data_IF_761359740044
#
_entry.id   IF_761359740044
#
_cell.length_a   1.000
_cell.length_b   1.000
_cell.length_c   1.000
_cell.angle_alpha   90.00
_cell.angle_beta   90.00
_cell.angle_gamma   90.00
#
_symmetry.space_group_name_H-M   'P 1'
#
loop_
_entity.id
_entity.type
_entity.pdbx_description
1 polymer ?
#
# COMPACT_ATOMS: atom_id res chain seq x y z
N UNK A 1 1.04 -23.32 18.69
CA UNK A 1 -0.18 -22.60 17.63
C UNK A 1 0.36 -21.20 17.42
N UNK A 2 1.00 -20.76 16.97
CA UNK A 2 0.88 -19.10 16.52
C UNK A 2 -0.46 -18.63 16.44
N UNK A 3 -0.59 -17.79 17.92
CA UNK A 3 -2.24 -17.00 17.66
C UNK A 3 -2.48 -16.03 16.77
N UNK A 4 -3.45 -16.37 16.13
CA UNK A 4 -3.51 -15.66 14.95
C UNK A 4 -4.06 -13.98 15.03
N UNK A 5 -3.64 -13.61 14.62
CA UNK A 5 -3.64 -12.11 14.41
C UNK A 5 -4.82 -11.32 13.51
N UNK A 6 -6.07 -11.39 14.07
CA UNK A 6 -7.26 -11.32 13.77
C UNK A 6 -7.59 -9.45 13.17
N UNK A 7 -6.82 -8.69 14.06
CA UNK A 7 -6.53 -7.26 13.20
C UNK A 7 -6.00 -7.61 12.24
N UNK A 8 -4.89 -8.03 12.43
CA UNK A 8 -4.11 -7.87 11.02
C UNK A 8 -5.22 -8.26 9.70
N UNK A 9 -5.76 -9.62 9.49
CA UNK A 9 -6.81 -9.85 8.51
C UNK A 9 -7.99 -8.99 8.82
N UNK A 10 -8.37 -7.84 9.20
CA UNK A 10 -9.85 -7.11 9.65
C UNK A 10 -8.78 -5.88 8.69
N UNK A 11 -7.53 -5.37 8.97
CA UNK A 11 -6.97 -4.50 7.94
C UNK A 11 -6.87 -5.14 6.59
N UNK A 12 -6.19 -6.20 6.34
CA UNK A 12 -6.48 -6.88 5.16
C UNK A 12 -7.43 -6.65 4.36
N UNK A 13 -9.11 -6.58 5.11
CA UNK A 13 -10.43 -7.03 4.68
C UNK A 13 -10.68 -5.84 4.31
N UNK A 14 -10.48 -4.41 4.92
CA UNK A 14 -10.60 -3.02 4.71
C UNK A 14 -10.10 -2.23 3.54
N UNK A 15 -8.47 -2.56 3.97
CA UNK A 15 -7.70 -2.65 2.33
C UNK A 15 -7.80 -3.03 1.03
N UNK A 16 -8.65 -4.61 1.19
CA UNK A 16 -8.76 -4.92 -0.20
C UNK A 16 -10.36 -4.40 -0.53
N UNK A 17 -11.14 -3.96 0.41
CA UNK A 17 -12.36 -3.40 -0.01
C UNK A 17 -12.29 -1.97 -0.74
N UNK A 18 -11.22 -1.05 0.28
CA UNK A 18 -10.63 0.08 -0.49
C UNK A 18 -10.28 0.16 -1.75
N UNK A 19 -9.54 -1.07 -1.97
CA UNK A 19 -8.80 -1.18 -3.47
C UNK A 19 -10.30 -1.07 -4.29
N UNK A 20 -10.77 -1.94 -4.54
CA UNK A 20 -12.22 -2.67 -5.36
C UNK A 20 -12.49 -0.75 -5.15
N UNK A 21 -12.83 0.18 -3.85
CA UNK A 21 -13.65 0.88 -4.06
C UNK A 21 -12.93 1.72 -4.60
N UNK A 22 -11.95 2.20 -4.70
CA UNK A 22 -10.64 3.17 -5.09
C UNK A 22 -11.00 2.57 -6.88
N UNK A 23 -11.06 1.64 -7.38
CA UNK A 23 -11.16 1.77 -8.49
C UNK A 23 -12.33 1.67 -9.41
N UNK A 24 -13.20 1.53 -8.93
CA UNK A 24 -14.52 1.52 -9.27
C UNK A 24 -15.06 3.53 -9.26
N UNK A 25 -14.36 3.84 -8.11
CA UNK A 25 -14.55 5.35 -8.60
C UNK A 25 -13.80 6.10 -8.81
N UNK A 26 -12.40 5.43 -9.28
CA UNK A 26 -11.60 6.24 -10.54
C UNK A 26 -12.33 6.64 -11.87
N UNK A 27 -13.26 5.35 -12.35
CA UNK A 27 -14.05 5.86 -13.37
C UNK A 27 -15.13 6.85 -13.18
N UNK A 28 -15.49 7.38 -12.16
CA UNK A 28 -16.55 8.11 -12.36
C UNK A 28 -16.07 10.03 -11.49
N UNK A 29 -14.88 9.55 -10.72
CA UNK A 29 -14.44 10.97 -10.29
C UNK A 29 -14.37 12.13 -11.43
N UNK A 30 -14.31 11.78 -12.47
CA UNK A 30 -13.98 13.21 -13.42
C UNK A 30 -15.32 13.98 -13.57
N UNK A 31 -16.53 13.55 -13.35
CA UNK A 31 -18.16 13.66 -13.28
C UNK A 31 -18.46 14.25 -12.33
N UNK A 32 -17.92 14.17 -10.76
CA UNK A 32 -18.91 14.36 -9.53
C UNK A 32 -17.39 14.55 -8.46
N UNK A 33 -17.45 15.96 -8.40
CA UNK A 33 -16.74 16.17 -7.31
C UNK A 33 -16.45 15.65 -5.89
N UNK A 34 -17.80 14.59 -5.46
CA UNK A 34 -17.97 14.01 -4.32
C UNK A 34 -17.40 12.85 -4.49
N UNK A 35 -17.49 12.00 -5.66
CA UNK A 35 -16.71 11.14 -6.11
C UNK A 35 -15.19 10.94 -6.02
N UNK A 36 -14.67 12.20 -6.63
CA UNK A 36 -13.59 12.68 -6.70
C UNK A 36 -12.81 12.81 -5.14
N UNK A 37 -13.40 13.58 -4.37
CA UNK A 37 -13.16 14.09 -2.93
C UNK A 37 -12.94 12.61 -2.10
N UNK A 38 -13.81 11.46 -2.25
CA UNK A 38 -13.74 10.29 -1.90
C UNK A 38 -12.69 9.56 -2.29
N UNK A 39 -12.40 9.22 -3.51
CA UNK A 39 -11.30 8.72 -4.21
C UNK A 39 -9.97 9.10 -3.34
N UNK A 40 -9.64 10.18 -3.28
CA UNK A 40 -8.32 11.25 -2.52
C UNK A 40 -8.60 11.15 -1.54
N UNK A 41 -9.32 11.00 -0.40
CA UNK A 41 -9.45 10.15 0.95
C UNK A 41 -9.21 8.78 0.61
N UNK A 42 -9.43 7.99 -0.01
CA UNK A 42 -9.05 6.35 -0.83
C UNK A 42 -7.54 6.12 -0.54
N UNK A 43 -7.11 7.02 -1.68
CA UNK A 43 -5.87 7.12 -2.28
C UNK A 43 -5.09 7.48 -1.16
N UNK A 44 -5.26 8.38 -0.62
CA UNK A 44 -3.86 9.05 -0.01
C UNK A 44 -3.67 7.39 1.15
N UNK A 45 -4.20 7.02 1.60
CA UNK A 45 -3.43 5.93 2.70
C UNK A 45 -3.96 4.14 2.37
N UNK A 46 -4.87 3.47 1.28
CA UNK A 46 -4.90 2.36 1.35
C UNK A 46 -4.22 1.31 0.96
N UNK A 47 -3.01 2.19 0.16
CA UNK A 47 -2.19 1.08 -0.13
C UNK A 47 -0.76 1.14 0.67
N UNK A 48 -0.91 2.45 1.28
CA UNK A 48 -0.42 2.65 2.44
C UNK A 48 -0.28 1.15 3.76
N UNK A 49 -1.72 1.57 3.87
CA UNK A 49 -1.91 0.05 4.25
C UNK A 49 -1.50 -0.65 4.15
N UNK A 50 -1.80 -1.56 2.74
CA UNK A 50 -2.15 -2.80 2.35
C UNK A 50 -0.48 -3.65 2.39
N UNK A 51 0.69 -2.08 2.07
CA UNK A 51 1.82 -2.51 2.06
C UNK A 51 2.01 -2.66 3.71
N UNK A 52 2.08 -1.80 4.71
CA UNK A 52 2.73 -2.31 5.73
C UNK A 52 1.91 -3.73 5.99
N UNK A 53 0.27 -3.77 5.92
CA UNK A 53 -0.24 -5.41 6.02
C UNK A 53 0.74 -6.26 5.58
N UNK A 54 0.72 -6.03 4.39
CA UNK A 54 2.12 -7.18 3.59
C UNK A 54 3.23 -7.17 4.50
N UNK A 55 3.99 -6.66 5.17
CA UNK A 55 5.25 -6.24 5.87
C UNK A 55 4.76 -6.95 6.98
N UNK A 56 3.93 -6.45 8.07
CA UNK A 56 3.45 -7.32 9.12
C UNK A 56 3.48 -9.03 9.03
N UNK A 57 3.05 -9.33 7.89
CA UNK A 57 2.79 -11.06 7.88
C UNK A 57 3.56 -11.50 7.09
N UNK A 58 5.07 -10.77 6.56
CA UNK A 58 5.91 -10.81 5.96
C UNK A 58 6.82 -12.11 6.79
N UNK A 59 7.39 -12.99 5.92
CA UNK A 59 8.74 -14.34 6.36
C UNK A 59 9.23 -14.75 5.24
N UNK A 60 10.53 -14.51 5.15
CA UNK A 60 11.57 -15.16 4.59
C UNK A 60 11.66 -16.66 4.33
N UNK A 61 10.86 -16.38 2.91
CA UNK A 61 11.56 -17.43 2.36
C UNK A 61 11.60 -17.82 0.82
N UNK A 62 12.92 -18.02 0.40
CA UNK A 62 13.46 -18.10 -0.68
C UNK A 62 12.28 -19.11 -1.88
N UNK A 63 12.53 -20.36 -1.25
CA UNK A 63 11.19 -20.90 -1.87
C UNK A 63 10.83 -20.63 -2.62
N UNK A 64 9.64 -19.81 -1.03
CA UNK A 64 8.12 -19.48 -1.47
C UNK A 64 8.25 -18.16 -2.22
N UNK A 65 9.31 -17.68 -2.33
CA UNK A 65 9.16 -16.23 -3.07
C UNK A 65 9.49 -16.64 -4.61
N UNK A 66 9.89 -17.54 -4.80
CA UNK A 66 9.88 -17.96 -6.48
C UNK A 66 8.47 -18.87 -6.50
N UNK A 67 8.38 -19.85 -5.73
CA UNK A 67 7.08 -20.62 -6.18
C UNK A 67 5.55 -20.09 -6.29
N UNK A 68 5.66 -19.35 -5.22
CA UNK A 68 4.50 -18.56 -5.24
C UNK A 68 4.51 -17.29 -5.10
N UNK A 69 5.14 -15.67 -5.03
CA UNK A 69 4.76 -14.62 -5.10
C UNK A 69 5.18 -14.30 -6.38
N UNK A 70 6.48 -14.47 -7.20
CA UNK A 70 7.06 -14.91 -8.43
C UNK A 70 6.00 -15.27 -9.58
N UNK A 71 5.73 -16.59 -9.58
CA UNK A 71 4.85 -17.61 -10.01
C UNK A 71 3.33 -16.57 -10.02
N UNK A 72 2.69 -16.11 -8.84
CA UNK A 72 1.59 -15.68 -8.91
C UNK A 72 1.80 -14.31 -10.03
N UNK A 73 2.71 -13.96 -10.01
CA UNK A 73 2.97 -12.67 -10.53
C UNK A 73 2.63 -12.80 -12.07
N UNK A 74 3.49 -14.03 -12.74
CA UNK A 74 4.18 -14.42 -14.15
C UNK A 74 2.99 -14.87 -14.35
N UNK A 75 2.13 -15.56 -13.60
CA UNK A 75 0.92 -16.04 -14.14
C UNK A 75 -0.66 -14.63 -14.19
N UNK A 76 -0.38 -14.01 -12.93
CA UNK A 76 -1.44 -12.93 -13.75
C UNK A 76 -1.61 -11.88 -14.54
N UNK A 77 0.22 -11.47 -15.17
CA UNK A 77 0.81 -11.18 -15.98
C UNK A 77 0.19 -11.49 -17.35
N UNK A 78 0.45 -12.84 -17.37
CA UNK A 78 0.17 -13.87 -18.55
C UNK A 78 -1.73 -13.62 -18.70
N UNK A 79 -2.52 -13.77 -17.79
CA UNK A 79 -3.95 -13.33 -17.97
C UNK A 79 -4.18 -12.12 -18.66
N UNK A 80 -3.17 -11.27 -17.88
CA UNK A 80 -3.38 -9.88 -18.65
C UNK A 80 -3.17 -9.52 -19.78
N UNK A 81 -1.89 -9.95 -20.11
CA UNK A 81 -1.66 -10.42 -21.46
C UNK A 81 -2.64 -10.56 -22.37
N UNK A 82 -3.18 -11.46 -21.92
CA UNK A 82 -4.18 -12.12 -22.89
C UNK A 82 -5.73 -11.44 -23.25
N UNK A 83 -5.92 -11.02 -21.92
CA UNK A 83 -6.89 -10.02 -21.83
C UNK A 83 -6.66 -8.40 -22.78
N UNK A 84 -5.66 -8.21 -22.69
CA UNK A 84 -5.67 -6.96 -23.32
C UNK A 84 -4.67 -7.01 -25.03
N UNK A 85 -4.53 -8.37 -25.11
CA UNK A 85 -4.55 -9.29 -26.81
C UNK A 85 -5.80 -9.53 -27.04
N UNK A 86 -6.55 -10.30 -26.60
CA UNK A 86 -8.16 -10.50 -26.97
C UNK A 86 -8.82 -9.73 -26.99
N UNK A 87 -9.45 -8.98 -25.82
CA UNK A 87 -10.73 -8.36 -25.35
C UNK A 87 -10.38 -7.24 -25.56
N UNK A 88 -9.41 -6.21 -25.26
CA UNK A 88 -8.61 -5.19 -25.71
C UNK A 88 -8.19 -4.61 -27.12
N UNK A 89 -7.65 -5.36 -27.52
CA UNK A 89 -7.32 -5.93 -28.72
C UNK A 89 -6.06 -4.82 -29.09
N UNK A 90 -4.77 -4.56 -27.83
CA UNK A 90 -3.94 -3.69 -27.96
C UNK A 90 -2.98 -3.71 -28.73
N UNK A 91 -2.52 -2.81 -29.49
CA UNK A 91 -1.42 -3.05 -30.08
C UNK A 91 -0.36 -2.78 -29.12
N UNK A 92 0.76 -4.33 -28.67
CA UNK A 92 1.60 -3.76 -28.27
C UNK A 92 2.57 -2.82 -28.86
N UNK A 93 2.91 -2.97 -30.37
CA UNK A 93 4.27 -2.24 -30.71
C UNK A 93 4.60 -0.46 -29.85
N UNK A 94 3.96 -0.13 -29.58
CA UNK A 94 3.39 1.24 -29.02
C UNK A 94 3.89 1.59 -27.46
N UNK A 95 3.58 0.14 -27.03
CA UNK A 95 4.13 -0.69 -25.22
C UNK A 95 5.07 -1.11 -24.71
N UNK A 96 6.05 -0.83 -26.35
CA UNK A 96 7.25 -1.77 -26.02
C UNK A 96 7.48 -2.83 -26.48
N UNK A 97 6.81 -3.54 -27.10
CA UNK A 97 6.45 -4.62 -27.54
C UNK A 97 5.91 -6.06 -26.53
N UNK A 98 5.37 -6.89 -27.37
CA UNK A 98 4.69 -7.63 -26.92
C UNK A 98 5.64 -8.60 -25.66
N UNK A 99 6.91 -8.73 -25.79
CA UNK A 99 7.62 -9.04 -24.22
C UNK A 99 7.66 -8.22 -23.30
N UNK A 100 7.95 -6.88 -23.50
CA UNK A 100 7.97 -5.96 -22.12
C UNK A 100 6.16 -5.62 -21.59
N UNK A 101 5.27 -5.96 -22.18
CA UNK A 101 3.57 -6.06 -22.33
C UNK A 101 3.62 -7.19 -21.10
N UNK A 102 4.35 -8.15 -21.35
CA UNK A 102 4.10 -9.62 -21.03
C UNK A 102 5.21 -9.78 -19.39
N UNK A 103 5.90 -8.95 -19.53
CA UNK A 103 6.85 -8.47 -18.36
C UNK A 103 7.05 -7.51 -17.66
N UNK A 104 6.66 -6.49 -17.69
CA UNK A 104 5.93 -5.46 -17.02
C UNK A 104 5.08 -5.18 -16.31
N UNK A 105 4.70 -4.87 -15.18
CA UNK A 105 3.50 -4.79 -14.70
C UNK A 105 1.99 -4.10 -14.81
N UNK A 106 1.40 -4.46 -15.23
CA UNK A 106 0.07 -3.59 -16.08
C UNK A 106 -1.01 -3.05 -14.68
N UNK A 107 -1.10 -2.07 -14.59
CA UNK A 107 -1.93 -1.53 -13.78
C UNK A 107 -1.93 -1.55 -12.17
N UNK A 108 -2.66 -2.70 -11.64
CA UNK A 108 -2.85 -3.03 -10.27
C UNK A 108 -1.41 -3.98 -9.77
N UNK A 109 -1.00 -4.78 -11.50
CA UNK A 109 -0.45 -6.12 -10.86
C UNK A 109 1.33 -5.29 -10.45
N UNK A 110 1.11 -3.88 -10.43
CA UNK A 110 2.48 -3.41 -9.75
C UNK A 110 2.55 -4.02 -8.35
N UNK A 111 1.42 -4.29 -7.02
CA UNK A 111 1.75 -4.10 -6.32
C UNK A 111 2.45 -5.93 -6.11
N UNK A 112 2.18 -6.67 -6.78
CA UNK A 112 2.75 -7.98 -6.25
C UNK A 112 4.13 -8.05 -6.86
N UNK A 113 4.63 -7.37 -7.99
CA UNK A 113 5.99 -6.92 -8.45
C UNK A 113 6.77 -6.44 -7.65
N UNK A 114 6.53 -5.37 -6.49
CA UNK A 114 6.86 -5.15 -5.76
C UNK A 114 6.97 -6.04 -4.62
N UNK A 115 6.57 -6.50 -4.02
CA UNK A 115 6.48 -7.17 -3.34
C UNK A 115 7.54 -8.50 -3.21
N UNK A 116 7.94 -9.08 -4.90
CA UNK A 116 9.02 -9.52 -4.99
C UNK A 116 10.57 -9.10 -4.21
N UNK A 117 9.76 -7.91 -4.94
CA UNK A 117 11.96 -6.87 -4.69
C UNK A 117 11.77 -6.75 -3.00
N UNK A 118 10.65 -6.14 -2.41
CA UNK A 118 10.42 -5.98 -1.05
C UNK A 118 11.11 -7.10 -0.11
N UNK A 119 10.48 -8.66 -0.51
CA UNK A 119 10.56 -9.36 0.21
C UNK A 119 12.37 -10.18 0.31
N UNK A 120 12.88 -9.49 -0.93
CA UNK A 120 14.62 -9.59 -0.96
C UNK A 120 15.22 -9.15 0.40
N UNK A 121 14.62 -7.68 0.63
CA UNK A 121 15.28 -6.97 1.71
C UNK A 121 14.45 -7.52 2.85
N UNK A 122 13.83 -8.39 3.16
CA UNK A 122 13.76 -8.94 4.82
C UNK A 122 14.46 -9.02 5.70
N UNK A 123 15.57 -10.22 5.22
CA UNK A 123 16.65 -10.42 6.00
C UNK A 123 17.33 -9.80 6.49
N UNK A 124 17.69 -8.54 5.88
CA UNK A 124 18.13 -7.31 6.30
C UNK A 124 17.17 -6.02 7.19
N UNK A 125 16.06 -6.25 7.00
CA UNK A 125 15.24 -5.49 7.96
C UNK A 125 14.91 -6.31 9.67
N UNK A 126 15.04 -7.63 9.36
CA UNK A 126 14.99 -8.53 10.23
C UNK A 126 16.10 -8.35 11.10
N UNK A 127 17.39 -8.13 10.46
CA UNK A 127 18.81 -8.08 11.24
C UNK A 127 18.73 -7.18 11.90
N UNK A 128 18.47 -5.77 11.40
CA UNK A 128 18.57 -4.39 12.00
C UNK A 128 17.72 -4.61 13.37
N UNK A 129 16.17 -4.99 12.99
CA UNK A 129 15.50 -5.16 14.01
C UNK A 129 15.83 -6.13 15.39
N UNK A 130 16.28 -7.34 15.01
CA UNK A 130 16.94 -7.98 16.02
C UNK A 130 17.86 -8.07 17.02
N UNK A 131 18.79 -7.10 15.92
CA UNK A 131 20.12 -6.88 16.42
C UNK A 131 20.12 -5.47 17.53
N UNK A 132 19.78 -4.81 16.58
CA UNK A 132 20.08 -3.66 17.53
C UNK A 132 18.33 -3.04 18.16
N UNK A 133 17.43 -3.63 18.08
CA UNK A 133 15.97 -3.04 18.65
C UNK A 133 15.51 -2.05 18.61
N UNK A 134 15.37 -1.16 19.06
CA UNK A 134 14.81 0.27 19.18
C UNK A 134 15.64 1.06 18.05
N UNK A 135 16.59 1.19 17.77
CA UNK A 135 17.41 2.05 17.28
C UNK A 135 17.52 1.60 16.01
N UNK A 136 17.62 0.29 15.72
CA UNK A 136 17.85 -0.54 14.50
C UNK A 136 16.54 -0.53 13.81
N UNK A 137 15.44 -0.80 14.66
CA UNK A 137 14.14 -0.33 13.97
C UNK A 137 13.99 0.81 13.35
N UNK A 138 14.00 2.14 13.83
CA UNK A 138 14.22 3.59 13.82
C UNK A 138 15.12 3.40 12.32
N UNK A 139 16.96 3.33 12.52
CA UNK A 139 17.30 2.98 11.25
C UNK A 139 17.31 2.40 10.50
N UNK A 140 16.02 1.33 10.02
CA UNK A 140 15.85 0.62 9.38
C UNK A 140 14.85 1.36 8.58
N UNK A 141 13.85 1.74 8.84
CA UNK A 141 13.01 2.95 8.21
C UNK A 141 13.49 3.90 8.43
N UNK A 142 14.00 4.98 8.53
CA UNK A 142 15.05 5.37 8.30
C UNK A 142 15.63 5.54 6.86
N UNK A 143 16.01 4.47 6.66
CA UNK A 143 16.82 4.13 5.25
C UNK A 143 15.78 4.07 4.31
N UNK A 144 14.70 2.93 4.43
CA UNK A 144 13.63 2.71 3.98
C UNK A 144 13.44 4.18 3.53
N UNK A 145 12.62 5.26 4.13
CA UNK A 145 11.85 6.84 3.68
C UNK A 145 13.58 7.36 2.78
N UNK A 146 14.45 7.22 3.22
CA UNK A 146 15.67 7.98 2.44
C UNK A 146 15.77 7.48 1.05
N UNK A 147 15.71 6.02 1.12
CA UNK A 147 15.78 5.76 0.16
C UNK A 147 14.55 5.96 -1.09
N UNK A 148 13.40 6.12 -0.59
CA UNK A 148 12.11 6.29 -1.66
C UNK A 148 12.01 7.83 -1.87
N UNK A 149 12.61 9.09 -0.61
CA UNK A 149 13.00 10.09 -1.26
C UNK A 149 14.11 10.02 -1.84
N UNK A 150 15.35 9.72 -2.03
CA UNK A 150 15.94 9.86 -3.08
C UNK A 150 15.77 9.12 -4.50
N UNK A 151 14.78 7.89 -4.50
CA UNK A 151 13.97 7.34 -5.58
C UNK A 151 13.50 8.34 -6.27
N UNK A 152 12.81 9.44 -5.98
CA UNK A 152 12.10 10.72 -6.99
C UNK A 152 12.95 11.34 -7.44
N UNK A 153 14.72 11.69 -7.35
CA UNK A 153 14.93 12.40 -7.65
C UNK A 153 15.35 11.24 -9.79
N UNK A 154 15.40 10.09 -9.20
CA UNK A 154 15.45 9.23 -10.82
C UNK A 154 14.52 8.89 -11.21
N UNK A 155 14.29 8.98 -12.84
CA UNK A 155 13.13 8.83 -13.36
C UNK A 155 13.45 7.16 -14.00
N UNK A 156 12.92 6.59 -12.97
CA UNK A 156 12.87 4.56 -12.72
C UNK A 156 11.95 4.54 -13.93
N UNK A 157 12.44 3.63 -14.57
CA UNK A 157 11.84 2.52 -15.76
C UNK A 157 10.81 1.70 -14.55
N UNK A 158 9.54 1.30 -16.08
CA UNK A 158 8.57 0.24 -15.55
C UNK A 158 8.21 0.05 -13.79
N UNK A 159 7.69 1.40 -13.73
CA UNK A 159 6.65 1.45 -12.31
C UNK A 159 7.43 0.90 -11.21
N UNK A 160 8.74 1.27 -11.25
CA UNK A 160 9.79 0.75 -10.31
C UNK A 160 9.75 1.95 -9.17
N UNK A 161 9.63 3.14 -9.38
CA UNK A 161 9.32 4.43 -8.71
C UNK A 161 8.11 4.29 -7.84
N UNK A 162 7.24 3.12 -8.12
CA UNK A 162 6.09 3.04 -7.21
C UNK A 162 6.71 1.73 -5.76
N UNK A 163 7.32 1.02 -6.87
CA UNK A 163 8.32 0.16 -5.80
C UNK A 163 9.10 0.82 -4.70
N UNK A 164 10.03 1.95 -5.00
CA UNK A 164 10.97 2.26 -4.23
C UNK A 164 9.86 3.52 -3.01
N UNK A 165 8.83 4.06 -4.06
CA UNK A 165 8.01 5.02 -2.91
C UNK A 165 7.09 3.66 -2.26
N UNK A 166 6.23 3.16 -2.42
CA UNK A 166 5.74 2.62 -1.41
C UNK A 166 6.27 1.65 -0.58
N UNK A 167 7.64 1.29 -0.37
CA UNK A 167 8.70 0.52 0.50
C UNK A 167 8.91 0.93 1.76
N UNK A 168 8.63 2.25 1.99
CA UNK A 168 8.89 3.11 3.49
C UNK A 168 7.66 1.92 4.69
N UNK A 169 6.57 1.58 3.81
CA UNK A 169 5.44 1.15 4.57
C UNK A 169 4.88 -0.69 4.82
N UNK A 170 6.02 -0.48 3.83
CA UNK A 170 6.27 -2.54 4.12
C UNK A 170 7.70 -2.62 4.91
N UNK A 171 8.11 -1.79 5.14
CA UNK A 171 9.32 -1.56 5.96
C UNK A 171 9.21 -1.47 7.39
N UNK A 172 7.84 -0.46 7.52
CA UNK A 172 7.66 -0.52 8.57
C UNK A 172 6.56 -1.36 9.24
N UNK A 173 5.98 -2.56 8.54
CA UNK A 173 4.85 -3.47 8.59
C UNK A 173 6.17 -4.50 9.33
N UNK A 174 7.06 -4.61 8.40
CA UNK A 174 8.25 -5.70 9.29
C UNK A 174 8.73 -5.10 10.33
N UNK A 175 9.68 -4.31 10.86
CA UNK A 175 10.28 -3.27 11.87
C UNK A 175 9.59 -2.99 12.77
N UNK A 176 8.47 -2.50 12.96
CA UNK A 176 7.60 -2.07 14.30
C UNK A 176 6.33 -3.17 14.33
N UNK A 177 6.28 -4.48 13.66
CA UNK A 177 5.66 -5.42 14.41
C UNK A 177 5.20 -5.56 15.76
N UNK A 178 6.44 -5.82 16.60
CA UNK A 178 6.13 -6.09 17.99
C UNK A 178 5.46 -4.58 18.80
N UNK A 179 5.69 -3.42 17.71
CA UNK A 179 5.14 -2.72 18.69
C UNK A 179 3.27 -2.13 18.24
N UNK A 180 3.44 -2.65 16.87
CA UNK A 180 2.10 -2.69 16.98
C UNK A 180 0.97 -3.62 17.20
N UNK A 181 1.81 -4.95 17.25
CA UNK A 181 0.81 -5.80 17.88
C UNK A 181 0.23 -5.29 19.59
N UNK A 182 1.77 -5.06 20.42
CA UNK A 182 1.66 -4.85 21.80
C UNK A 182 0.51 -3.22 21.67
N UNK A 183 0.28 -2.41 20.58
CA UNK A 183 -0.67 -1.04 20.32
C UNK A 183 -1.91 -1.56 20.13
N UNK A 184 -2.54 -2.96 19.49
CA UNK A 184 -3.18 -3.05 19.27
C UNK A 184 -4.04 -4.12 19.88
N UNK A 185 -2.97 -4.54 21.00
CA UNK A 185 -3.63 -5.88 22.33
C UNK A 185 -4.03 -4.65 23.54
N UNK A 186 -3.08 -3.68 23.59
CA UNK A 186 -3.82 -2.45 24.44
C UNK A 186 -5.05 -1.93 24.19
N UNK A 187 -5.00 -1.56 23.10
CA UNK A 187 -6.38 -1.29 22.39
C UNK A 187 -7.52 -1.94 22.44
N UNK A 188 -7.78 -2.78 22.45
CA UNK A 188 -8.10 -3.86 22.46
C UNK A 188 -9.06 -4.17 23.97
N UNK A 189 -8.44 -3.75 25.34
CA UNK A 189 -9.04 -3.55 26.65
C UNK A 189 -8.93 -2.34 26.95
N UNK A 190 -9.03 -1.32 25.89
CA UNK A 190 -9.35 0.32 26.19
C UNK A 190 -10.37 0.92 24.94
N UNK A 191 -11.52 0.80 25.45
CA UNK A 191 -12.93 1.26 24.59
C UNK A 191 -12.60 3.01 24.06
N UNK A 192 -11.76 3.79 25.22
CA UNK A 192 -11.63 4.99 25.38
C UNK A 192 -10.50 5.32 24.11
N UNK A 193 -9.30 4.60 24.21
CA UNK A 193 -8.22 4.96 22.88
C UNK A 193 -9.12 4.18 21.53
N UNK A 194 -9.50 3.63 21.21
CA UNK A 194 -10.31 3.13 20.25
C UNK A 194 -11.23 3.94 19.47
N UNK A 195 -12.11 4.77 20.52
CA UNK A 195 -12.99 5.83 19.81
C UNK A 195 -12.08 7.38 20.07
N UNK A 196 -11.56 7.42 20.57
CA UNK A 196 -10.11 8.34 20.11
C UNK A 196 -9.29 8.29 19.08
N UNK A 197 -9.22 7.22 18.47
CA UNK A 197 -8.20 7.09 17.55
C UNK A 197 -9.07 7.19 16.24
N UNK A 198 -10.65 6.86 16.44
CA UNK A 198 -11.44 6.26 15.46
C UNK A 198 -12.20 8.32 15.49
N UNK A 199 -12.51 9.23 15.86
CA UNK A 199 -12.60 10.22 16.26
C UNK A 199 -11.51 11.14 15.41
N UNK A 200 -10.51 10.89 15.82
CA UNK A 200 -8.83 11.47 15.21
C UNK A 200 -8.90 11.24 13.72
N UNK A 201 -9.25 9.67 13.43
CA UNK A 201 -9.64 9.38 11.77
C UNK A 201 -10.72 10.71 11.01
N UNK A 202 -11.84 10.23 11.75
CA UNK A 202 -13.14 10.84 11.13
C UNK A 202 -13.16 12.32 10.81
N UNK A 203 -12.17 12.58 11.68
CA UNK A 203 -11.97 14.77 11.93
C UNK A 203 -10.79 14.59 10.66
N UNK A 204 -9.77 14.28 10.82
CA UNK A 204 -8.53 13.87 9.42
C UNK A 204 -8.99 14.10 8.75
N UNK A 205 -9.70 12.92 8.65
CA UNK A 205 -9.75 12.67 6.87
C UNK A 205 -10.99 13.10 6.60
N UNK A 206 -12.29 13.70 7.57
CA UNK A 206 -13.16 14.83 6.87
C UNK A 206 -13.05 15.60 6.61
N UNK A 207 -11.72 16.66 7.49
CA UNK A 207 -11.62 17.31 7.27
C UNK A 207 -10.46 17.54 5.63
N UNK A 208 -10.05 16.71 5.33
CA UNK A 208 -9.02 16.45 4.19
C UNK A 208 -10.05 16.29 2.97
N UNK A 209 -11.67 15.48 3.38
CA UNK A 209 -12.19 15.52 2.41
C UNK A 209 -13.12 17.08 1.88
N UNK A 210 -13.07 17.49 2.69
CA UNK A 210 -13.57 18.73 2.85
C UNK A 210 -12.98 19.91 2.01
N UNK A 211 -11.61 19.91 2.38
CA UNK A 211 -10.29 20.74 1.73
C UNK A 211 -10.38 20.16 0.59
N UNK A 212 -10.71 19.28 -0.02
CA UNK A 212 -10.42 18.52 -1.42
C UNK A 212 -11.51 18.53 -2.30
N UNK A 213 -12.74 18.92 -1.27
CA UNK A 213 -14.08 19.08 -2.44
C UNK A 213 -14.22 20.35 -2.40
N UNK A 214 -13.96 21.45 -1.39
CA UNK A 214 -13.67 22.77 -2.11
C UNK A 214 -13.01 23.61 -2.63
N UNK A 215 -11.29 22.65 -3.34
CA UNK A 215 -10.51 22.85 -3.93
C UNK A 215 -10.87 22.19 -5.29
N UNK A 216 -12.48 22.27 -5.72
CA UNK A 216 -12.82 21.52 -6.79
C UNK A 216 -11.91 20.42 -7.14
N UNK A 217 -11.50 19.32 -7.01
CA UNK A 217 -10.92 17.95 -7.56
C UNK A 217 -11.12 17.33 -8.57
N UNK A 218 -11.96 17.63 -9.44
CA UNK A 218 -12.15 17.50 -10.64
C UNK A 218 -11.04 18.13 -11.90
N UNK A 219 -10.38 19.48 -11.45
CA UNK A 219 -9.46 19.72 -12.55
C UNK A 219 -8.03 19.61 -12.21
N UNK A 220 -8.26 18.95 -10.47
CA UNK A 220 -6.79 18.15 -9.75
C UNK A 220 -6.48 16.42 -10.26
N UNK A 221 -5.73 16.46 -11.57
CA UNK A 221 -5.36 15.21 -11.85
C UNK A 221 -3.30 14.81 -10.99
N UNK A 222 -3.35 15.49 -9.72
CA UNK A 222 -2.55 15.86 -9.35
C UNK A 222 -1.42 14.17 -9.39
N UNK A 223 -0.40 13.86 -10.06
CA UNK A 223 0.57 12.73 -9.95
C UNK A 223 0.94 12.79 -8.59
N UNK A 224 0.98 13.22 -7.63
CA UNK A 224 1.34 13.33 -6.44
C UNK A 224 0.73 11.82 -5.70
N UNK A 225 -0.43 11.92 -6.03
CA UNK A 225 -1.18 11.05 -5.51
C UNK A 225 -1.08 9.84 -5.56
N UNK A 226 -0.58 9.31 -6.40
CA UNK A 226 -0.21 7.88 -7.36
C UNK A 226 1.60 7.54 -6.68
N UNK A 227 1.98 8.44 -6.72
CA UNK A 227 3.57 8.71 -6.55
C UNK A 227 4.04 7.41 -7.41
N UNK A 228 3.91 7.62 -8.82
CA UNK A 228 4.21 6.57 -9.69
C UNK A 228 5.13 7.42 -10.52
N UNK A 229 5.58 8.77 -10.36
CA UNK A 229 6.72 9.93 -11.26
C UNK A 229 7.42 10.16 -10.22
N UNK A 230 8.85 10.44 -10.74
CA UNK A 230 9.54 11.26 -10.39
C UNK A 230 9.54 12.46 -9.86
N UNK A 231 10.35 13.40 -9.22
CA UNK A 231 10.44 14.67 -9.04
C UNK A 231 9.98 15.45 -10.19
N UNK A 232 10.92 15.23 -11.39
CA UNK A 232 10.56 16.14 -12.67
C UNK A 232 9.38 16.05 -12.48
N UNK A 233 8.68 14.28 -13.12
CA UNK A 233 6.87 14.56 -13.20
C UNK A 233 6.24 15.07 -12.35
N UNK A 234 6.73 15.92 -11.46
CA UNK A 234 5.57 16.41 -10.45
C UNK A 234 5.07 15.68 -9.28
N UNK A 235 5.73 15.03 -8.76
CA UNK A 235 6.04 14.72 -7.21
C UNK A 235 7.29 15.48 -6.66
N UNK A 236 6.97 15.63 -5.20
CA UNK A 236 7.84 16.67 -4.38
C UNK A 236 8.41 15.60 -2.70
N UNK A 237 9.58 15.74 -2.71
CA UNK A 237 9.73 15.63 -1.27
C UNK A 237 8.69 16.07 -0.05
N UNK A 238 8.33 17.05 -0.26
CA UNK A 238 7.42 17.49 0.90
C UNK A 238 5.97 17.05 0.72
N UNK A 239 5.58 16.01 -0.62
CA UNK A 239 4.37 15.59 -0.84
C UNK A 239 4.81 13.96 -0.22
N UNK A 240 5.84 13.68 -0.23
CA UNK A 240 6.32 11.96 0.21
C UNK A 240 6.41 12.00 1.42
N UNK A 241 6.89 13.16 2.02
CA UNK A 241 7.16 12.74 3.48
C UNK A 241 6.03 13.11 4.36
N UNK A 242 4.82 13.96 3.67
CA UNK A 242 3.35 14.18 4.54
C UNK A 242 2.73 12.67 4.14
N UNK A 243 2.75 12.40 3.04
CA UNK A 243 2.20 10.60 2.86
C UNK A 243 3.05 9.32 3.89
N UNK A 244 4.19 9.48 3.67
CA UNK A 244 4.78 8.44 4.74
C UNK A 244 4.16 8.64 6.76
N UNK A 245 4.27 9.75 6.54
CA UNK A 245 3.66 10.68 8.19
C UNK A 245 2.16 10.08 8.09
N UNK A 246 1.31 10.44 7.04
CA UNK A 246 -0.34 10.14 7.09
C UNK A 246 0.09 8.48 7.29
N UNK A 247 0.19 8.03 6.59
CA UNK A 247 0.02 6.40 6.12
C UNK A 247 0.63 5.42 7.15
N UNK A 248 1.62 5.54 8.02
CA UNK A 248 1.69 5.09 9.07
C UNK A 248 0.96 5.50 10.18
N UNK A 249 0.93 6.92 11.12
CA UNK A 249 -0.51 7.17 11.54
C UNK A 249 -1.62 6.88 11.77
N UNK A 250 -2.44 6.76 10.07
CA UNK A 250 -3.28 6.04 10.24
C UNK A 250 -3.93 4.28 9.64
N UNK A 251 -2.56 3.91 9.73
CA UNK A 251 -2.44 2.31 10.14
C UNK A 251 -2.35 2.19 11.33
N UNK A 252 -1.36 2.83 11.86
CA UNK A 252 -1.72 2.79 13.36
C UNK A 252 -3.01 2.90 14.07
N UNK A 253 -3.32 4.04 13.80
CA UNK A 253 -4.89 4.39 14.34
C UNK A 253 -5.83 3.45 13.64
N UNK A 254 -6.25 2.89 12.70
CA UNK A 254 -6.35 1.61 12.01
C UNK A 254 -6.15 0.27 12.83
N UNK A 255 -4.93 0.00 13.24
CA UNK A 255 -4.94 -1.25 13.73
C UNK A 255 -5.27 -0.76 15.34
N UNK A 256 -5.55 0.44 16.39
CA UNK A 256 -6.22 -0.12 17.39
C UNK A 256 -7.66 0.72 17.12
N UNK A 257 -8.61 0.78 16.34
CA UNK A 257 -9.78 1.02 15.94
C UNK A 257 -10.16 -0.30 15.79
N UNK A 258 -9.77 -1.44 15.11
CA UNK A 258 -10.01 -2.91 14.57
C UNK A 258 -9.26 -3.74 15.42
N UNK A 259 -8.95 -3.42 16.62
CA UNK A 259 -7.98 -4.18 17.69
C UNK A 259 -9.11 -5.74 18.38
N UNK A 260 -10.40 -5.01 17.95
CA UNK A 260 -11.50 -6.19 19.35
C UNK A 260 -12.66 -6.44 18.12
N UNK A 261 -12.52 -6.13 16.95
CA UNK A 261 -13.31 -6.47 15.30
C UNK A 261 -13.03 -7.34 14.95
N UNK A 262 -14.25 -8.35 14.49
CA UNK A 262 -13.76 -9.91 13.58
C UNK A 262 -15.31 -9.18 12.49
N UNK A 263 -14.96 -7.93 11.76
CA UNK A 263 -16.56 -8.31 10.75
C UNK A 263 -15.73 -8.20 9.53
N UNK A 264 -14.56 -8.22 9.38
CA UNK A 264 -13.69 -8.29 8.03
C UNK A 264 -12.79 -9.27 7.73
N UNK A 265 -12.55 -9.88 8.72
CA UNK A 265 -11.63 -10.87 9.00
C UNK A 265 -11.45 -12.09 7.88
N UNK A 266 -13.03 -12.81 7.78
CA UNK A 266 -12.79 -13.39 6.27
C UNK A 266 -12.62 -12.88 4.90
N UNK A 267 -12.80 -11.53 4.73
CA UNK A 267 -12.68 -10.79 3.75
C UNK A 267 -10.65 -10.70 3.92
N UNK A 268 -10.05 -10.53 4.52
CA UNK A 268 -8.78 -10.27 4.85
C UNK A 268 -8.05 -11.94 4.60
N UNK A 269 -8.92 -12.96 4.76
CA UNK A 269 -8.17 -14.44 4.69
C UNK A 269 -7.85 -14.23 2.91
N UNK A 270 -9.02 -13.71 2.12
CA UNK A 270 -9.03 -14.23 0.64
C UNK A 270 -8.51 -12.97 0.08
N UNK A 271 -8.26 -12.27 0.87
CA UNK A 271 -7.41 -11.13 -0.30
C UNK A 271 -6.62 -11.05 -1.27
N UNK A 272 -6.09 -12.08 -1.76
CA UNK A 272 -5.25 -12.29 -2.86
C UNK A 272 -6.42 -13.18 -3.82
N UNK A 273 -7.08 -13.38 -3.79
CA UNK A 273 -8.28 -14.05 -4.49
C UNK A 273 -8.92 -13.18 -4.86
N UNK A 274 -9.22 -11.91 -4.02
CA UNK A 274 -10.38 -10.82 -4.69
C UNK A 274 -9.75 -10.01 -5.23
N UNK A 275 -8.13 -9.63 -5.12
CA UNK A 275 -6.88 -8.78 -5.58
C UNK A 275 -6.54 -9.51 -7.29
N UNK A 276 -7.40 -10.40 -7.49
CA UNK A 276 -6.37 -11.32 -8.71
C UNK A 276 -7.70 -11.43 -9.78
#
# INVERSE_FOLDING_TARGET
MTQRRDYIDELKGLGILLVVFGHFMEQYRMGYSFVSASFFCIYAFHMALFCTCSGLVARFNPRKLVTQQLWLYLVGQVIMFVFRAAVLRENFAESGGALAALLLPWRHMWYLYALVFWHLTLPVLCWLRDRWRLPGTCLGLALAVGLALAGGLVEWPFTLVRVVAFYPFYAFGVLFRPQLDALAAAAAEKCSLRRAALAALLVGYGAYFLRVLLADPILDNSPQLFHDVSYAGGDTVGYRVVFYLAGILTTAALAVVFSSRHQLEGLGRHTLAIYL
#
